data_IF_937183056012
#
_entry.id   IF_937183056012
#
_cell.length_a   1.000
_cell.length_b   1.000
_cell.length_c   1.000
_cell.angle_alpha   90.00
_cell.angle_beta   90.00
_cell.angle_gamma   90.00
#
_symmetry.space_group_name_H-M   'P 1'
#
loop_
_entity.id
_entity.type
_entity.pdbx_description
1 polymer ?
#
# COMPACT_ATOMS: atom_id res chain seq x y z
N UNK A 1 -11.88 24.68 1.59
CA UNK A 1 -11.56 23.10 1.11
C UNK A 1 -10.57 22.32 2.02
N UNK A 2 -9.78 22.66 3.07
CA UNK A 2 -8.29 22.14 3.39
C UNK A 2 -8.78 21.15 5.17
N UNK A 3 -10.04 21.55 5.50
CA UNK A 3 -10.42 20.75 6.86
C UNK A 3 -10.87 19.62 6.37
N UNK A 4 -11.40 19.30 5.44
CA UNK A 4 -12.12 17.89 4.89
C UNK A 4 -10.65 17.20 4.31
N UNK A 5 -10.18 17.56 4.17
CA UNK A 5 -8.81 16.39 3.09
C UNK A 5 -7.84 16.17 4.27
N UNK A 6 -7.88 17.63 5.44
CA UNK A 6 -6.62 17.16 6.30
C UNK A 6 -7.75 16.31 7.73
N UNK A 7 -8.66 16.53 7.81
CA UNK A 7 -9.42 15.58 8.69
C UNK A 7 -9.28 13.90 7.62
N UNK A 8 -9.69 14.10 6.81
CA UNK A 8 -9.19 12.44 6.11
C UNK A 8 -8.00 12.13 6.35
N UNK A 9 -7.05 13.05 6.07
CA UNK A 9 -5.11 12.66 6.34
C UNK A 9 -5.54 11.82 7.77
N UNK A 10 -6.26 12.68 8.78
CA UNK A 10 -5.84 12.44 10.04
C UNK A 10 -6.43 11.50 10.30
N UNK A 11 -7.57 10.49 9.90
CA UNK A 11 -8.68 9.50 10.68
C UNK A 11 -7.67 8.72 9.48
N UNK A 12 -7.18 8.61 8.27
CA UNK A 12 -6.04 7.38 7.78
C UNK A 12 -5.04 7.32 8.60
N UNK A 13 -3.98 7.80 9.36
CA UNK A 13 -3.21 8.38 10.36
C UNK A 13 -3.27 6.91 11.59
N UNK A 14 -4.88 7.37 12.03
CA UNK A 14 -5.56 6.58 13.33
C UNK A 14 -5.67 5.06 12.99
N UNK A 15 -5.70 4.63 11.61
CA UNK A 15 -6.35 3.74 10.90
C UNK A 15 -5.34 2.93 11.11
N UNK A 16 -4.28 3.84 10.42
CA UNK A 16 -2.28 2.92 9.91
C UNK A 16 -1.83 2.44 12.08
N UNK A 17 -2.27 3.18 12.76
CA UNK A 17 -1.27 3.23 13.89
C UNK A 17 -2.32 2.20 14.86
N UNK A 18 -3.79 1.64 14.61
CA UNK A 18 -4.33 0.89 15.50
C UNK A 18 -3.95 -0.63 14.95
N UNK A 19 -3.63 -0.58 13.12
CA UNK A 19 -3.19 -1.84 12.80
C UNK A 19 -2.64 -3.25 13.33
N UNK A 20 -1.29 -2.59 13.69
CA UNK A 20 -0.70 -3.38 14.91
C UNK A 20 -1.25 -4.05 15.78
N UNK A 21 -1.91 -3.37 16.98
CA UNK A 21 -2.62 -3.93 17.99
C UNK A 21 -4.13 -4.78 17.47
N UNK A 22 -4.84 -4.68 16.41
CA UNK A 22 -5.53 -6.31 15.87
C UNK A 22 -4.48 -7.35 15.36
N UNK A 23 -3.57 -7.38 15.21
CA UNK A 23 -2.79 -8.43 14.22
C UNK A 23 -2.02 -8.88 15.97
N UNK A 24 -1.68 -8.34 17.00
CA UNK A 24 -1.26 -9.25 18.20
C UNK A 24 -2.27 -9.96 19.43
N UNK A 25 -4.01 -9.46 19.26
CA UNK A 25 -5.06 -9.55 19.52
C UNK A 25 -5.30 -11.16 19.62
N UNK A 26 -4.76 -12.47 18.92
CA UNK A 26 -5.00 -13.40 18.75
C UNK A 26 -4.16 -14.73 19.39
N UNK A 27 -4.66 -15.64 19.46
CA UNK A 27 -3.44 -17.20 20.08
C UNK A 27 -2.36 -17.33 19.04
N UNK A 28 -1.38 -17.45 19.85
CA UNK A 28 -0.22 -17.14 19.38
C UNK A 28 0.58 -18.70 18.89
N UNK A 29 0.05 -19.38 17.44
CA UNK A 29 0.50 -20.09 16.78
C UNK A 29 2.04 -19.53 15.83
N UNK A 30 2.83 -20.36 15.49
CA UNK A 30 3.80 -19.57 14.76
C UNK A 30 3.31 -19.34 13.64
N UNK A 31 2.29 -20.19 12.51
CA UNK A 31 1.49 -19.86 11.66
C UNK A 31 0.96 -18.55 11.81
N UNK A 32 -0.21 -18.17 12.82
CA UNK A 32 -1.04 -16.86 13.32
C UNK A 32 -0.33 -15.87 13.33
N UNK A 33 0.92 -16.02 13.98
CA UNK A 33 2.02 -14.86 14.10
C UNK A 33 2.19 -14.26 12.34
N UNK A 34 2.87 -15.24 11.67
CA UNK A 34 2.88 -14.98 10.13
C UNK A 34 2.31 -14.30 9.27
N UNK A 35 0.47 -15.08 9.95
CA UNK A 35 -0.64 -14.56 9.00
C UNK A 35 -1.05 -13.13 9.26
N UNK A 36 -0.64 -13.16 10.92
CA UNK A 36 -1.27 -11.47 11.03
C UNK A 36 0.11 -10.21 10.26
N UNK A 37 1.25 -11.02 10.83
CA UNK A 37 2.22 -9.89 10.17
C UNK A 37 2.27 -9.63 8.70
N UNK A 38 1.88 -10.77 8.11
CA UNK A 38 1.64 -10.31 6.89
C UNK A 38 0.72 -9.48 6.11
N UNK A 39 -0.43 -9.85 7.18
CA UNK A 39 -1.99 -8.76 6.91
C UNK A 39 -1.22 -7.64 7.32
N UNK A 40 -0.40 -7.09 8.27
CA UNK A 40 0.13 -5.54 8.53
C UNK A 40 0.59 -5.07 7.75
N UNK A 41 1.42 -6.10 7.09
CA UNK A 41 2.64 -5.84 5.72
C UNK A 41 1.71 -5.13 4.74
N UNK A 42 0.40 -5.90 4.44
CA UNK A 42 0.37 -5.99 2.90
C UNK A 42 -0.70 -4.77 2.89
N UNK A 43 -1.42 -4.66 4.33
CA UNK A 43 -2.13 -3.53 4.22
C UNK A 43 -1.46 -2.21 4.53
N UNK A 44 -0.46 -1.73 5.14
CA UNK A 44 0.50 -0.84 5.00
C UNK A 44 0.75 -0.62 3.59
N UNK A 45 1.62 -1.31 3.00
CA UNK A 45 1.88 -1.37 1.03
C UNK A 45 0.76 -0.58 0.57
N UNK A 46 -0.13 -1.65 0.88
CA UNK A 46 -1.69 -1.11 0.14
C UNK A 46 -1.59 0.52 0.04
N UNK A 47 -1.70 0.94 1.74
CA UNK A 47 -2.11 2.12 2.16
C UNK A 47 -0.83 3.29 0.92
N UNK A 48 0.31 2.91 1.46
CA UNK A 48 1.55 3.90 0.96
C UNK A 48 1.21 3.87 -0.71
N UNK A 49 0.82 2.80 -1.35
CA UNK A 49 0.39 3.08 -2.65
C UNK A 49 -0.67 3.97 -3.03
N UNK A 50 -1.50 3.87 -1.91
CA UNK A 50 -2.65 4.78 -2.19
C UNK A 50 -2.37 6.23 -2.23
N UNK A 51 -1.76 6.52 -1.21
CA UNK A 51 -0.90 7.78 -0.77
C UNK A 51 -0.04 7.95 -2.53
N UNK A 52 0.96 7.05 -2.41
CA UNK A 52 2.01 7.67 -4.07
C UNK A 52 0.72 8.12 -4.93
N UNK A 53 -0.37 7.48 -5.56
CA UNK A 53 -1.01 7.83 -6.60
C UNK A 53 -1.59 9.09 -6.32
N UNK A 54 -2.06 9.01 -5.08
CA UNK A 54 -2.74 11.08 -4.73
C UNK A 54 -1.82 12.01 -5.45
N UNK A 55 -0.15 11.61 -4.43
CA UNK A 55 0.28 12.99 -4.05
C UNK A 55 1.07 12.88 -6.15
N UNK A 56 1.00 11.59 -6.98
CA UNK A 56 1.56 12.13 -8.37
C UNK A 56 0.45 12.57 -8.92
N UNK A 57 -0.88 11.81 -8.86
CA UNK A 57 -2.43 13.11 -9.34
C UNK A 57 -2.21 14.67 -9.33
N UNK A 58 -1.93 14.99 -8.04
CA UNK A 58 -1.65 15.99 -7.45
C UNK A 58 -0.36 16.89 -7.86
N UNK A 59 0.86 16.25 -8.01
CA UNK A 59 1.98 16.59 -9.24
C UNK A 59 1.42 17.32 -10.60
N UNK A 60 0.81 16.16 -11.55
CA UNK A 60 0.37 16.72 -12.68
C UNK A 60 -0.57 17.74 -12.35
N UNK A 61 -1.62 17.77 -11.78
CA UNK A 61 -2.35 19.20 -11.98
C UNK A 61 -1.57 19.99 -11.30
N UNK A 62 -0.83 20.39 -10.59
CA UNK A 62 0.39 21.72 -10.24
C UNK A 62 0.94 21.98 -11.56
N UNK A 63 1.69 20.92 -12.19
CA UNK A 63 2.69 21.42 -13.17
C UNK A 63 2.32 22.29 -14.27
N UNK A 64 1.15 22.27 -14.79
CA UNK A 64 1.05 23.50 -15.51
C UNK A 64 1.51 24.17 -16.93
N UNK A 65 1.82 22.50 -17.12
CA UNK A 65 3.04 22.92 -18.38
C UNK A 65 4.71 23.09 -18.33
N UNK A 66 4.54 23.53 -17.15
CA UNK A 66 6.57 23.52 -16.41
C UNK A 66 6.96 22.20 -16.53
N UNK A 67 7.99 22.07 -17.59
CA UNK A 67 8.48 20.58 -18.28
C UNK A 67 9.75 20.14 -16.67
N UNK A 68 9.96 21.27 -15.85
CA UNK A 68 10.81 20.75 -14.77
C UNK A 68 9.61 19.89 -13.63
N UNK A 69 8.48 20.74 -13.88
CA UNK A 69 7.75 20.08 -12.85
C UNK A 69 7.10 18.48 -13.55
N UNK A 70 6.61 18.67 -14.86
CA UNK A 70 6.13 17.63 -15.54
C UNK A 70 6.98 16.38 -15.36
N UNK A 71 8.42 16.69 -15.87
CA UNK A 71 9.10 15.50 -15.42
C UNK A 71 9.60 14.98 -13.56
N UNK A 72 9.15 15.60 -12.74
CA UNK A 72 9.03 15.14 -11.82
C UNK A 72 7.77 14.39 -11.53
N UNK A 73 6.59 14.83 -12.15
CA UNK A 73 5.84 14.16 -11.75
C UNK A 73 5.79 12.43 -12.60
N UNK A 74 5.95 12.80 -13.72
CA UNK A 74 6.19 11.60 -14.53
C UNK A 74 6.56 10.55 -13.78
N UNK A 75 8.27 10.55 -13.26
CA UNK A 75 9.16 10.26 -12.57
C UNK A 75 8.07 9.56 -11.13
N UNK A 76 7.60 10.28 -10.32
CA UNK A 76 7.07 10.09 -9.16
C UNK A 76 5.33 9.06 -9.95
N UNK A 77 4.97 8.94 -10.93
CA UNK A 77 3.85 8.19 -11.64
C UNK A 77 4.74 6.71 -12.30
N UNK A 78 5.55 6.97 -12.39
CA UNK A 78 6.55 5.55 -12.25
C UNK A 78 7.04 4.72 -11.45
N UNK A 79 7.56 5.36 -10.26
CA UNK A 79 7.31 5.02 -8.90
C UNK A 79 6.59 4.14 -8.47
N UNK A 80 5.10 4.88 -8.72
CA UNK A 80 4.09 4.95 -8.24
C UNK A 80 2.99 3.28 -8.75
N UNK A 81 3.47 3.38 -10.05
CA UNK A 81 3.13 2.14 -10.90
C UNK A 81 4.07 0.61 -10.75
N UNK A 82 5.40 1.29 -10.42
CA UNK A 82 6.47 -0.02 -10.10
C UNK A 82 5.83 -0.50 -8.52
N UNK A 83 5.48 0.47 -7.49
CA UNK A 83 5.19 -0.02 -6.40
C UNK A 83 3.32 -0.45 -6.44
N UNK A 84 2.89 -0.42 -7.80
CA UNK A 84 1.45 -1.66 -7.62
C UNK A 84 2.06 -2.44 -8.17
N UNK A 85 2.80 -2.50 -9.11
CA UNK A 85 3.34 -3.74 -9.95
C UNK A 85 3.80 -4.76 -9.34
N UNK A 86 5.03 -4.32 -8.10
CA UNK A 86 5.67 -5.19 -7.09
C UNK A 86 4.78 -5.84 -6.11
N UNK A 87 3.96 -5.04 -5.56
CA UNK A 87 2.66 -5.42 -4.49
C UNK A 87 1.62 -6.85 -5.12
N UNK A 88 1.66 -6.62 -6.55
CA UNK A 88 0.17 -7.30 -7.44
C UNK A 88 0.94 -8.65 -7.44
N UNK A 89 2.63 -8.30 -8.02
CA UNK A 89 3.71 -10.36 -7.85
C UNK A 89 3.47 -11.07 -7.16
N UNK A 90 4.00 -10.13 -5.39
CA UNK A 90 3.81 -10.65 -4.29
C UNK A 90 2.27 -11.40 -4.18
N UNK A 91 1.24 -11.05 -4.43
CA UNK A 91 -0.29 -11.79 -3.98
C UNK A 91 -0.15 -12.68 -5.16
N UNK A 92 0.29 -12.89 -6.24
CA UNK A 92 0.20 -14.02 -7.42
C UNK A 92 1.38 -14.81 -6.95
N UNK A 93 2.78 -14.65 -6.76
CA UNK A 93 3.26 -15.66 -6.29
C UNK A 93 3.23 -16.58 -4.89
N UNK A 94 2.48 -15.90 -3.89
CA UNK A 94 1.45 -16.33 -2.88
C UNK A 94 0.60 -17.17 -3.58
N UNK A 95 0.17 -17.01 -4.33
CA UNK A 95 -1.34 -17.49 -4.65
C UNK A 95 -0.66 -18.79 -5.64
N UNK A 96 0.38 -19.03 -6.52
CA UNK A 96 0.80 -20.31 -7.28
C UNK A 96 1.75 -20.86 -6.08
N UNK A 97 2.09 -20.46 -5.07
CA UNK A 97 2.61 -21.09 -3.77
C UNK A 97 1.54 -21.99 -2.97
N UNK A 98 0.88 -21.43 -2.72
CA UNK A 98 -0.31 -22.42 -1.99
C UNK A 98 -0.84 -23.36 -3.02
N UNK A 99 -1.16 -22.99 -4.12
CA UNK A 99 -1.95 -24.12 -4.81
C UNK A 99 -1.19 -25.10 -5.54
N UNK A 100 0.33 -24.79 -5.26
CA UNK A 100 0.97 -25.63 -5.60
C UNK A 100 1.47 -26.67 -4.77
N UNK A 101 1.48 -26.37 -3.46
CA UNK A 101 1.04 -27.20 -2.09
C UNK A 101 0.12 -27.92 -1.85
N UNK A 102 -1.27 -27.27 -2.57
CA UNK A 102 -2.69 -27.49 -1.97
C UNK A 102 -3.02 -28.86 -2.94
N UNK A 103 -2.68 -28.98 -4.23
CA UNK A 103 -2.93 -29.76 -5.18
C UNK A 103 -2.04 -30.93 -5.61
N UNK A 104 -0.44 -30.77 -4.53
CA UNK A 104 0.39 -31.82 -4.96
C UNK A 104 0.12 -32.47 -3.49
N UNK A 105 -0.87 -32.35 -2.78
CA UNK A 105 -0.97 -33.36 -1.28
C UNK A 105 -1.89 -34.11 -1.15
#
# INVERSE_FOLDING_TARGET
MKKNLLFSISLFTLVVLISPIIALAQPTSLTAIAVNLRMLITNIAILIIIVCWIITGLLFLIAQGDPSKLTKAKTALIWAIVGTVVAFLAETARVIIQTAITTGG
#
